data_IF_279531435767
#
_entry.id   IF_279531435767
#
_cell.length_a   1.000
_cell.length_b   1.000
_cell.length_c   1.000
_cell.angle_alpha   90.00
_cell.angle_beta   90.00
_cell.angle_gamma   90.00
#
_symmetry.space_group_name_H-M   'P 1'
#
loop_
_entity.id
_entity.type
_entity.pdbx_description
1 polymer ?
#
# COMPACT_ATOMS: atom_id res chain seq x y z
N UNK A 1 -16.43 20.43 -21.43
CA UNK A 1 -15.43 19.47 -20.72
C UNK A 1 -16.14 18.56 -20.35
N UNK A 2 -16.42 17.09 -19.97
CA UNK A 2 -16.92 16.49 -18.41
C UNK A 2 -15.90 16.35 -17.67
N UNK A 3 -15.74 16.89 -16.62
CA UNK A 3 -15.27 16.85 -15.90
C UNK A 3 -15.10 15.51 -15.19
N UNK A 4 -14.08 14.12 -15.66
CA UNK A 4 -13.85 13.24 -15.02
C UNK A 4 -13.62 12.83 -13.61
N UNK A 5 -14.81 12.12 -13.16
CA UNK A 5 -15.01 11.79 -11.48
C UNK A 5 -13.21 11.46 -11.26
N UNK A 6 -12.52 12.37 -10.24
CA UNK A 6 -11.22 12.41 -9.83
C UNK A 6 -11.12 10.87 -9.08
N UNK A 7 -12.11 10.34 -8.44
CA UNK A 7 -12.22 9.07 -8.07
C UNK A 7 -12.17 7.87 -8.95
N UNK A 8 -13.65 8.27 -10.03
CA UNK A 8 -13.37 6.86 -10.42
C UNK A 8 -12.18 6.60 -11.46
N UNK A 9 -11.41 7.92 -12.10
CA UNK A 9 -10.19 7.12 -12.80
C UNK A 9 -9.14 6.63 -12.12
N UNK A 10 -9.11 7.37 -10.50
CA UNK A 10 -7.93 6.77 -9.79
C UNK A 10 -8.70 5.21 -9.30
N UNK A 11 -9.47 5.04 -8.76
CA UNK A 11 -10.38 3.51 -8.92
C UNK A 11 -10.14 2.57 -9.86
N UNK A 12 -9.82 3.37 -11.11
CA UNK A 12 -9.56 2.07 -12.52
C UNK A 12 -8.37 2.17 -13.17
N UNK A 13 -7.31 3.15 -12.32
CA UNK A 13 -5.95 3.14 -12.08
C UNK A 13 -5.38 1.94 -11.43
N UNK A 14 -6.30 1.87 -10.40
CA UNK A 14 -5.45 1.47 -9.14
C UNK A 14 -6.39 -0.32 -9.22
N UNK A 15 -6.73 -0.63 -10.82
CA UNK A 15 -7.09 -2.16 -11.07
C UNK A 15 -5.85 -2.61 -11.18
N UNK A 16 -4.79 -1.84 -11.96
CA UNK A 16 -3.45 -2.45 -12.20
C UNK A 16 -2.99 -2.50 -11.30
N UNK A 17 -2.00 -3.71 -11.10
CA UNK A 17 -1.49 -4.18 -9.92
C UNK A 17 -0.02 -3.22 -9.70
N UNK A 18 0.59 -2.76 -10.79
CA UNK A 18 1.60 -2.14 -10.77
C UNK A 18 2.17 -0.62 -10.39
N UNK A 19 0.37 0.01 -10.48
CA UNK A 19 0.15 1.43 -10.15
C UNK A 19 0.08 1.19 -9.27
N UNK A 20 -1.17 0.19 -8.54
CA UNK A 20 -1.74 0.27 -6.75
C UNK A 20 -0.68 -0.19 -6.10
N UNK A 21 0.58 -0.94 -6.34
CA UNK A 21 1.76 -1.10 -5.43
C UNK A 21 2.63 -0.32 -5.90
N UNK A 22 2.98 0.92 -6.84
CA UNK A 22 3.64 2.53 -6.93
C UNK A 22 3.08 2.97 -5.72
N UNK A 23 1.60 3.48 -5.83
CA UNK A 23 0.67 4.18 -5.24
C UNK A 23 0.48 3.87 -3.55
N UNK A 24 0.71 2.43 -3.20
CA UNK A 24 0.97 2.36 -1.83
C UNK A 24 2.46 2.53 -1.29
N UNK A 25 3.63 2.18 -2.16
CA UNK A 25 4.97 2.83 -2.15
C UNK A 25 4.78 4.34 -1.61
N UNK A 26 4.67 4.99 -2.61
CA UNK A 26 4.58 7.01 -2.06
C UNK A 26 4.19 7.05 -1.05
N UNK A 27 2.57 6.27 -0.67
CA UNK A 27 2.23 6.80 1.09
C UNK A 27 3.06 6.29 1.82
N UNK A 28 3.77 4.87 1.35
CA UNK A 28 4.50 4.32 2.57
C UNK A 28 5.96 5.51 2.88
N UNK A 29 6.42 5.52 2.21
CA UNK A 29 7.73 6.41 1.87
C UNK A 29 7.23 7.73 2.44
N UNK A 30 6.01 8.67 2.81
CA UNK A 30 5.63 9.44 3.39
C UNK A 30 5.31 9.21 4.44
N UNK A 31 5.10 8.27 5.58
CA UNK A 31 4.99 7.62 6.44
C UNK A 31 6.48 8.21 7.36
N UNK A 32 7.79 7.42 6.40
CA UNK A 32 8.88 7.21 6.86
C UNK A 32 9.46 8.48 6.83
N UNK A 33 8.42 9.41 6.71
CA UNK A 33 8.54 11.15 6.76
C UNK A 33 8.16 12.11 8.07
N UNK A 34 6.88 11.66 7.96
CA UNK A 34 6.20 12.43 8.71
C UNK A 34 5.80 11.60 10.09
N UNK A 35 5.58 10.40 10.16
CA UNK A 35 5.26 9.23 10.83
C UNK A 35 3.51 8.94 10.98
N UNK A 36 3.32 10.00 10.02
CA UNK A 36 1.79 9.70 9.45
C UNK A 36 1.18 8.64 8.66
N UNK A 37 0.16 7.99 9.05
CA UNK A 37 -0.29 6.44 9.15
C UNK A 37 -1.41 6.99 7.95
N UNK A 38 -2.24 8.22 8.25
CA UNK A 38 -3.55 8.63 7.91
C UNK A 38 -3.47 8.13 6.54
N UNK A 39 -2.25 8.87 5.75
CA UNK A 39 -2.71 8.76 4.19
C UNK A 39 -1.99 7.45 3.34
N UNK A 40 -1.79 6.29 4.50
CA UNK A 40 -1.38 5.28 4.32
C UNK A 40 -3.28 4.28 4.30
N UNK A 41 -3.00 4.24 5.36
CA UNK A 41 -4.43 3.40 5.30
C UNK A 41 -5.75 4.16 4.32
N UNK A 42 -5.91 5.55 4.03
CA UNK A 42 -6.63 6.53 2.80
C UNK A 42 -5.92 5.45 1.24
N UNK A 43 -4.62 5.40 1.36
CA UNK A 43 -4.24 4.83 -0.27
C UNK A 43 -5.07 3.30 -0.19
N UNK A 44 -4.61 2.65 1.39
CA UNK A 44 -4.31 0.75 1.43
C UNK A 44 -6.40 0.55 0.85
N UNK A 45 -7.17 1.66 1.53
CA UNK A 45 -8.86 1.92 1.42
C UNK A 45 -9.07 1.78 -0.17
N UNK A 46 -8.40 2.81 -1.15
CA UNK A 46 -8.50 2.73 -2.36
C UNK A 46 -8.01 1.69 -3.28
N UNK A 47 -7.33 1.35 -3.01
CA UNK A 47 -6.74 -0.13 -3.62
C UNK A 47 -7.14 -1.19 -3.27
N UNK A 48 -8.12 -1.79 -1.94
CA UNK A 48 -8.90 -2.32 -1.54
C UNK A 48 -10.02 -2.39 -2.44
N UNK A 49 -11.16 -0.89 -2.14
CA UNK A 49 -12.30 -0.36 -3.11
C UNK A 49 -11.83 -1.19 -4.54
N UNK A 50 -11.10 -0.56 -5.40
CA UNK A 50 -10.55 -0.88 -6.71
C UNK A 50 -10.24 -2.30 -7.00
N UNK A 51 -9.89 -3.14 -6.27
CA UNK A 51 -9.14 -4.37 -6.43
C UNK A 51 -10.48 -5.76 -6.28
N UNK A 52 -11.05 -5.46 -5.33
CA UNK A 52 -11.73 -6.33 -4.35
C UNK A 52 -12.87 -5.48 -3.96
N UNK A 53 -14.02 -6.27 -3.98
CA UNK A 53 -14.75 -6.14 -2.09
C UNK A 53 -14.72 -5.90 -0.94
N UNK A 54 -14.60 -4.62 0.11
CA UNK A 54 -14.16 -5.19 0.88
C UNK A 54 -14.54 -6.31 2.25
N UNK A 55 -15.67 -7.11 1.56
CA UNK A 55 -16.21 -8.61 2.36
C UNK A 55 -15.27 -9.09 2.00
N UNK A 56 -14.90 -9.34 0.57
CA UNK A 56 -14.26 -10.65 -0.33
C UNK A 56 -12.68 -10.35 0.71
N UNK A 57 -11.96 -8.90 1.09
CA UNK A 57 -10.89 -9.26 1.70
C UNK A 57 -10.80 -9.39 3.13
N UNK A 58 -12.24 -8.96 3.10
CA UNK A 58 -12.55 -9.66 4.65
C UNK A 58 -12.52 -10.92 5.25
N UNK A 59 -12.95 -11.55 4.30
CA UNK A 59 -13.61 -13.11 4.19
C UNK A 59 -12.12 -13.94 3.81
N UNK A 60 -10.98 -13.38 3.09
CA UNK A 60 -10.03 -13.58 2.60
C UNK A 60 -8.67 -13.66 4.21
N UNK A 61 -8.55 -12.73 4.85
CA UNK A 61 -8.06 -11.96 5.81
C UNK A 61 -8.59 -13.08 6.91
N UNK A 62 -9.60 -13.49 6.95
CA UNK A 62 -10.54 -14.15 8.41
C UNK A 62 -10.93 -12.98 9.18
N UNK A 63 -11.12 -11.77 9.00
CA UNK A 63 -11.60 -10.67 10.12
C UNK A 63 -12.50 -10.75 9.66
N UNK A 64 -13.41 -9.97 11.12
CA UNK A 64 -14.82 -9.67 11.26
C UNK A 64 -14.75 -8.33 10.05
N UNK A 65 -15.95 -8.27 9.11
CA UNK A 65 -15.70 -7.09 8.45
C UNK A 65 -15.96 -5.29 9.12
N UNK A 66 -16.43 -5.35 10.28
CA UNK A 66 -16.29 -4.17 11.34
C UNK A 66 -14.84 -4.00 11.74
N UNK A 67 -13.90 -4.54 11.72
CA UNK A 67 -12.87 -4.60 12.10
C UNK A 67 -11.68 -4.24 10.79
N UNK A 68 -12.06 -4.87 9.72
CA UNK A 68 -11.34 -4.03 8.75
C UNK A 68 -12.06 -2.53 8.17
N UNK A 69 -12.99 -2.45 8.47
CA UNK A 69 -13.65 -1.30 8.48
C UNK A 69 -13.07 0.17 8.97
N UNK A 70 -12.76 -0.42 10.11
CA UNK A 70 -12.38 0.50 11.37
C UNK A 70 -11.41 0.95 10.99
N UNK A 71 -10.11 -0.30 10.82
CA UNK A 71 -8.59 -0.08 10.06
C UNK A 71 -8.65 0.96 9.34
N UNK A 72 -9.42 0.78 7.56
CA UNK A 72 -9.55 1.04 6.50
C UNK A 72 -10.20 2.63 6.60
N UNK A 73 -10.90 3.25 7.91
CA UNK A 73 -10.84 4.62 8.27
C UNK A 73 -10.20 5.23 9.13
N UNK A 74 -9.22 4.30 9.87
CA UNK A 74 -8.26 5.46 10.33
C UNK A 74 -8.64 5.00 12.16
N UNK A 75 -9.56 4.42 12.13
CA UNK A 75 -10.11 4.35 13.42
C UNK A 75 -9.05 3.37 14.38
N UNK A 76 -8.16 2.35 13.75
CA UNK A 76 -7.15 1.40 14.51
C UNK A 76 -5.95 1.48 13.16
N UNK A 77 -5.02 0.77 13.81
CA UNK A 77 -3.83 0.65 13.37
C UNK A 77 -3.92 -0.74 12.95
N UNK A 78 -3.43 -1.27 11.55
CA UNK A 78 -3.07 -2.52 11.00
C UNK A 78 -1.98 -2.86 11.86
N UNK A 79 -2.41 -4.18 12.40
CA UNK A 79 -1.16 -5.20 13.21
C UNK A 79 -0.03 -5.35 11.62
N UNK A 80 1.35 -5.66 11.46
CA UNK A 80 1.87 -6.49 10.54
C UNK A 80 0.86 -7.31 10.04
N UNK A 81 0.60 -8.40 10.40
CA UNK A 81 -0.17 -9.52 9.82
C UNK A 81 -1.34 -9.24 9.89
N UNK A 82 -2.55 -8.61 9.63
CA UNK A 82 -3.53 -7.64 8.88
C UNK A 82 -2.83 -6.99 7.81
N UNK A 83 -1.85 -6.82 7.89
CA UNK A 83 -1.72 -5.58 7.09
C UNK A 83 -1.04 -6.66 5.53
N UNK A 84 -0.27 -7.72 5.93
CA UNK A 84 0.17 -8.95 4.82
C UNK A 84 -1.23 -9.35 4.37
N UNK A 85 -2.39 -10.31 5.18
CA UNK A 85 -3.29 -10.27 5.10
C UNK A 85 -4.20 -9.78 3.72
N UNK A 86 -4.25 -8.40 4.04
CA UNK A 86 -4.73 -7.72 3.37
C UNK A 86 -4.06 -7.10 1.50
N UNK A 87 -3.25 -7.10 1.99
CA UNK A 87 -2.07 -6.85 0.41
C UNK A 87 -2.27 -8.40 -0.25
N UNK A 88 -2.13 -9.50 0.76
CA UNK A 88 -1.97 -10.84 -0.22
C UNK A 88 -3.52 -10.97 -0.81
N UNK A 89 -4.75 -10.80 -0.20
CA UNK A 89 -6.11 -10.46 -0.92
C UNK A 89 -6.21 -9.59 -1.93
N UNK A 90 -5.95 -8.65 -1.72
CA UNK A 90 -5.83 -7.93 -3.05
C UNK A 90 -5.03 -7.88 -4.40
N UNK A 91 -3.85 -8.81 -4.26
CA UNK A 91 -3.03 -9.61 -4.92
C UNK A 91 -1.37 -8.77 -4.90
N UNK A 92 -0.98 -8.21 -3.75
CA UNK A 92 -0.05 -7.28 -3.48
C UNK A 92 0.84 -8.03 -2.24
N UNK A 93 2.03 -7.86 -2.37
CA UNK A 93 3.53 -8.14 -1.76
C UNK A 93 4.13 -6.74 -0.97
N UNK A 94 4.89 -7.31 -0.14
CA UNK A 94 5.73 -6.34 0.35
C UNK A 94 7.06 -6.47 -0.29
N UNK A 95 7.74 -5.54 -0.27
CA UNK A 95 9.82 -6.05 -0.56
C UNK A 95 10.24 -4.44 0.13
N UNK A 96 11.44 -4.98 0.54
CA UNK A 96 12.38 -4.35 1.36
C UNK A 96 13.80 -3.87 0.43
N UNK A 97 13.71 -2.40 0.49
CA UNK A 97 15.29 -1.77 0.53
C UNK A 97 16.16 -1.33 0.80
N UNK A 98 17.35 -1.48 0.04
CA UNK A 98 17.82 -0.79 1.48
C UNK A 98 17.90 0.65 1.98
N UNK A 99 18.11 1.22 3.19
CA UNK A 99 17.82 2.42 3.40
C UNK A 99 18.72 3.25 3.14
N UNK A 100 20.40 2.91 2.73
CA UNK A 100 21.23 3.67 2.40
C UNK A 100 21.82 2.47 1.28
N UNK A 101 22.85 2.98 0.25
CA UNK A 101 23.25 2.44 -0.62
C UNK A 101 24.52 2.09 0.04
N UNK A 102 24.93 0.41 0.69
CA UNK A 102 26.21 0.19 1.26
C UNK A 102 27.27 -0.30 0.12
N UNK A 103 27.45 0.75 -0.82
CA UNK A 103 28.03 0.75 -1.80
C UNK A 103 29.20 2.49 -0.91
N UNK A 104 29.83 1.72 -0.01
CA UNK A 104 31.44 1.89 0.44
C UNK A 104 31.90 1.44 -0.94
N UNK A 105 32.24 2.53 -1.99
CA UNK A 105 33.35 2.99 -3.13
C UNK A 105 34.08 1.12 -3.01
N UNK A 106 33.91 0.39 -3.99
CA UNK A 106 34.91 -0.65 -4.26
C UNK A 106 35.62 -0.91 -5.06
N UNK A 107 35.56 0.85 -5.91
CA UNK A 107 35.85 1.12 -7.19
C UNK A 107 37.32 1.64 -7.02
N UNK A 108 38.13 1.59 -5.93
CA UNK A 108 39.08 2.12 -5.74
C UNK A 108 40.42 1.19 -5.89
N UNK A 109 40.13 0.19 -6.40
CA UNK A 109 41.05 -1.06 -6.52
C UNK A 109 41.70 -1.77 -7.62
N UNK A 110 41.35 -1.35 -8.66
CA UNK A 110 41.95 -1.37 -10.41
C UNK A 110 42.76 -0.12 -10.94
N UNK A 111 43.88 -0.77 -10.04
CA UNK A 111 45.11 0.27 -10.48
C UNK A 111 46.10 -1.23 -10.14
N UNK A 112 46.57 -2.11 -10.55
CA UNK A 112 47.25 -2.59 -11.03
C UNK A 112 47.79 -3.85 -12.41
#
# INVERSE_FOLDING_TARGET
MPVKDYREDLLSRLADSNYASQYLKISWDEILQDGNTEAFLLALKNVVEAKSNVTDVANKAKFPSQHLHDLLNGKSNPTLDTLVLVLGAVGLTIDFKPALSDTADKSSWEIH
#
